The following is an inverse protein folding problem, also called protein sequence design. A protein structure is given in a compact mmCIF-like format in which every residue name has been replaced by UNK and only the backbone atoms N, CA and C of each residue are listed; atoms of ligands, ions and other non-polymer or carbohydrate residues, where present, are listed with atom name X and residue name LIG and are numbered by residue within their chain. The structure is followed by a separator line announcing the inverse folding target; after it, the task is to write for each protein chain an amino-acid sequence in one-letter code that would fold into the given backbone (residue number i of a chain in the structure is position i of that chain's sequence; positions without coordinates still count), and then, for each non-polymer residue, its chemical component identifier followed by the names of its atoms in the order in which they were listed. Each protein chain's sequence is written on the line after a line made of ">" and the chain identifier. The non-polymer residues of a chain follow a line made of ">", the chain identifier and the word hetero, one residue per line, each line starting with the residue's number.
data_IF_098155884682
#
_entry.id   IF_098155884682
#
_cell.length_a   1.000
_cell.length_b   1.000
_cell.length_c   1.000
_cell.angle_alpha   90.00
_cell.angle_beta   90.00
_cell.angle_gamma   90.00
#
_symmetry.space_group_name_H-M   'P 1'
#
loop_
_entity.id
_entity.type
_entity.pdbx_description
1 polymer ?
#
# COMPACT_ATOMS: atom_id res chain seq x y z
N UNK A 1 13.58 12.60 16.24
CA UNK A 1 14.79 11.80 15.84
C UNK A 1 14.81 11.98 14.64
N UNK A 2 16.63 12.44 13.99
CA UNK A 2 16.95 12.73 12.47
C UNK A 2 16.41 11.63 11.67
N UNK A 3 16.11 10.59 11.79
CA UNK A 3 15.97 9.22 11.32
C UNK A 3 14.17 8.87 11.01
N UNK A 4 13.50 9.86 11.81
CA UNK A 4 12.41 9.79 11.64
C UNK A 4 11.55 8.30 12.46
N UNK A 5 12.80 7.84 13.06
CA UNK A 5 12.40 6.65 13.83
C UNK A 5 12.73 5.40 12.80
N UNK A 6 13.45 5.37 11.63
CA UNK A 6 13.34 3.96 10.66
C UNK A 6 14.51 3.37 11.79
N UNK A 7 15.54 3.31 12.48
CA UNK A 7 16.06 2.55 12.93
C UNK A 7 15.38 1.75 13.72
N UNK A 8 14.29 2.04 14.44
CA UNK A 8 13.47 1.00 14.95
C UNK A 8 12.57 0.49 14.16
N UNK A 9 12.27 0.78 13.10
CA UNK A 9 11.57 -0.13 12.15
C UNK A 9 12.55 -1.43 11.51
N UNK A 10 13.62 -1.01 11.73
CA UNK A 10 14.64 -1.93 10.74
C UNK A 10 15.40 -2.66 11.78
N UNK A 11 15.43 -2.21 12.96
CA UNK A 11 15.79 -3.39 14.44
C UNK A 11 14.30 -4.13 14.41
N UNK A 12 13.51 -3.91 14.33
CA UNK A 12 12.05 -4.72 14.40
C UNK A 12 12.36 -5.58 13.51
N UNK A 13 11.95 -5.25 12.29
CA UNK A 13 12.14 -6.31 11.17
C UNK A 13 12.74 -7.66 11.43
N UNK A 14 14.35 -7.24 11.57
CA UNK A 14 15.57 -8.14 11.85
C UNK A 14 15.21 -8.77 13.02
N UNK A 15 14.85 -8.20 14.06
CA UNK A 15 14.26 -8.84 15.49
C UNK A 15 13.29 -10.15 15.17
N UNK A 16 12.07 -9.95 14.41
CA UNK A 16 10.74 -10.79 13.93
C UNK A 16 11.48 -11.91 13.24
N UNK A 17 12.45 -11.42 12.11
CA UNK A 17 13.39 -13.02 10.96
C UNK A 17 13.85 -13.48 11.98
N UNK A 18 14.41 -13.15 12.64
CA UNK A 18 15.63 -13.43 13.60
C UNK A 18 14.79 -14.76 14.63
N UNK A 19 13.78 -13.75 15.55
CA UNK A 19 13.14 -14.91 16.60
C UNK A 19 11.76 -16.02 15.82
N UNK A 20 11.18 -15.35 14.69
CA UNK A 20 10.39 -15.95 14.15
C UNK A 20 10.77 -16.58 12.34
N UNK A 21 12.00 -17.46 12.27
CA UNK A 21 12.05 -16.97 10.87
C UNK A 21 11.17 -17.89 9.60
N UNK A 22 10.52 -18.49 9.85
CA UNK A 22 9.43 -19.10 8.72
C UNK A 22 7.96 -18.25 8.72
N UNK A 23 8.13 -16.95 9.18
CA UNK A 23 7.25 -15.54 9.58
C UNK A 23 7.89 -14.63 8.51
N UNK A 24 6.98 -14.70 7.72
CA UNK A 24 6.88 -13.64 6.88
C UNK A 24 6.36 -12.15 7.33
N UNK A 25 7.40 -11.20 6.96
CA UNK A 25 7.20 -9.75 7.76
C UNK A 25 7.07 -8.64 6.86
N UNK A 26 5.57 -8.42 6.67
CA UNK A 26 5.05 -7.15 5.73
C UNK A 26 5.01 -6.23 6.88
N UNK A 27 5.73 -5.16 6.46
CA UNK A 27 5.88 -3.52 7.14
C UNK A 27 4.78 -1.79 6.45
N UNK A 28 3.80 -1.75 7.12
CA UNK A 28 3.11 -0.50 6.58
C UNK A 28 4.05 0.63 7.19
N UNK A 29 4.40 1.32 6.40
CA UNK A 29 5.43 2.72 6.77
C UNK A 29 5.03 4.05 6.73
N UNK A 30 5.13 4.91 7.52
CA UNK A 30 4.83 6.26 6.78
C UNK A 30 5.95 6.53 5.80
N UNK A 31 5.72 7.68 5.32
CA UNK A 31 6.33 8.52 4.35
C UNK A 31 7.56 8.97 4.84
N UNK A 32 8.09 8.90 6.22
CA UNK A 32 9.45 8.79 6.38
C UNK A 32 9.78 10.72 6.11
N UNK A 33 9.03 11.55 5.24
CA UNK A 33 9.02 12.54 4.61
C UNK A 33 9.86 12.31 3.63
N UNK A 34 10.06 11.69 2.89
CA UNK A 34 10.93 11.25 1.66
C UNK A 34 12.36 11.13 1.96
N UNK A 35 12.57 11.23 3.36
CA UNK A 35 14.13 11.14 3.75
C UNK A 35 14.76 9.43 3.34
N UNK A 36 15.60 9.53 2.05
CA UNK A 36 16.22 8.47 1.53
C UNK A 36 16.90 7.59 2.43
N UNK A 37 18.03 7.64 3.27
CA UNK A 37 18.30 7.49 4.36
C UNK A 37 17.32 6.68 5.17
N UNK A 38 16.34 7.28 6.09
CA UNK A 38 15.74 6.22 6.67
C UNK A 38 15.05 5.35 5.74
N UNK A 39 14.64 5.27 5.05
CA UNK A 39 14.06 4.25 3.73
C UNK A 39 14.88 3.28 3.88
N UNK A 40 16.13 3.37 3.02
CA UNK A 40 17.41 2.64 3.02
C UNK A 40 17.45 1.70 3.92
N UNK A 41 17.52 2.31 5.24
CA UNK A 41 17.53 1.25 6.37
C UNK A 41 16.30 0.13 6.25
N UNK A 42 15.14 0.63 6.03
CA UNK A 42 14.29 -0.52 5.94
C UNK A 42 14.33 -1.06 4.55
N UNK A 43 14.43 -1.04 3.79
CA UNK A 43 15.20 -2.02 2.54
C UNK A 43 16.33 -2.54 2.89
N UNK A 44 17.15 -2.04 4.00
CA UNK A 44 18.22 -2.65 4.05
C UNK A 44 17.62 -3.83 5.45
N UNK A 45 16.76 -3.58 6.22
CA UNK A 45 16.30 -4.56 7.08
C UNK A 45 15.53 -5.68 5.90
N UNK A 46 15.28 -5.62 4.67
CA UNK A 46 14.68 -6.86 3.72
C UNK A 46 13.58 -7.13 4.41
N UNK A 47 12.57 -6.45 4.61
CA UNK A 47 11.16 -6.93 4.61
C UNK A 47 10.06 -7.76 3.86
N UNK A 48 9.96 -8.79 3.75
CA UNK A 48 9.34 -9.97 2.76
C UNK A 48 7.79 -9.03 1.99
N UNK A 49 7.79 -7.81 2.44
CA UNK A 49 6.57 -6.77 1.96
C UNK A 49 6.61 -5.38 2.43
N UNK A 50 7.06 -4.68 1.28
CA UNK A 50 6.82 -2.87 1.97
C UNK A 50 5.79 -2.80 1.55
N UNK A 51 5.42 -2.54 2.40
CA UNK A 51 3.77 -1.28 2.74
C UNK A 51 3.52 0.37 2.27
N UNK A 52 3.50 0.84 1.88
CA UNK A 52 3.01 2.22 2.19
C UNK A 52 1.72 2.82 1.13
N UNK A 53 0.54 3.02 2.01
CA UNK A 53 -0.38 3.66 1.03
C UNK A 53 -0.34 4.86 0.22
N UNK A 54 -0.68 5.25 -0.57
CA UNK A 54 -1.57 6.50 -0.99
C UNK A 54 -2.88 7.26 -1.10
N UNK A 55 -3.54 6.26 0.32
CA UNK A 55 -4.92 6.48 0.78
C UNK A 55 -5.87 6.95 0.23
N UNK A 56 -5.96 8.03 -0.70
CA UNK A 56 -7.15 8.28 -1.71
C UNK A 56 -6.35 8.53 -2.78
N UNK A 57 -7.38 8.99 -4.19
CA UNK A 57 -6.95 9.83 -5.08
C UNK A 57 -6.21 10.76 -4.94
N UNK A 58 -5.17 11.01 -5.62
CA UNK A 58 -4.73 12.79 -5.26
C UNK A 58 -5.16 14.02 -5.49
N UNK A 59 -6.51 14.17 -6.10
CA UNK A 59 -7.56 15.33 -6.05
C UNK A 59 -7.91 15.84 -4.48
N UNK A 60 -8.07 14.98 -4.01
CA UNK A 60 -8.79 14.62 -2.47
C UNK A 60 -7.84 14.27 -1.23
N UNK A 61 -6.67 14.04 -1.93
CA UNK A 61 -5.23 13.92 -0.73
C UNK A 61 -5.03 14.93 0.35
N UNK A 62 -4.75 16.24 0.10
CA UNK A 62 -4.71 17.70 0.78
C UNK A 62 -5.86 17.19 1.91
N UNK A 63 -7.19 17.03 1.34
CA UNK A 63 -8.48 16.87 2.41
C UNK A 63 -7.91 16.04 3.21
N UNK A 64 -8.03 14.63 2.94
CA UNK A 64 -7.95 14.01 3.72
C UNK A 64 -6.45 13.15 4.77
N UNK A 65 -5.40 14.02 4.25
CA UNK A 65 -4.07 13.72 4.98
C UNK A 65 -3.46 15.38 4.98
N UNK A 66 -3.29 16.45 5.87
CA UNK A 66 -2.91 17.49 5.47
C UNK A 66 -1.32 17.55 5.79
N UNK A 67 -0.60 16.84 5.92
CA UNK A 67 0.80 16.28 6.09
C UNK A 67 1.43 15.41 5.03
N UNK A 68 0.35 14.77 4.67
CA UNK A 68 1.33 13.88 3.34
C UNK A 68 0.98 14.75 1.90
N UNK A 69 1.89 14.19 1.25
CA UNK A 69 1.68 14.77 -0.28
C UNK A 69 1.86 13.43 -1.25
N UNK A 70 0.59 13.78 -1.86
CA UNK A 70 0.86 12.16 -3.02
C UNK A 70 1.80 12.69 -3.46
N UNK A 71 2.63 13.00 -4.34
CA UNK A 71 3.75 13.16 -5.04
C UNK A 71 4.92 11.97 -4.04
N UNK A 72 4.81 12.84 -2.76
CA UNK A 72 6.15 12.13 -1.51
C UNK A 72 5.59 10.66 -1.63
N UNK A 73 4.39 10.08 -1.33
CA UNK A 73 3.66 8.56 -1.10
C UNK A 73 4.62 7.83 -2.32
N UNK A 74 3.99 8.48 -3.84
CA UNK A 74 4.90 8.25 -4.78
C UNK A 74 6.23 7.75 -4.93
N UNK A 75 6.78 8.55 -4.86
CA UNK A 75 8.16 9.10 -4.54
C UNK A 75 9.07 7.37 -3.31
N UNK A 76 8.02 7.75 -2.02
CA UNK A 76 8.27 6.48 -1.21
C UNK A 76 8.05 4.65 -2.22
N UNK A 77 7.62 4.77 -3.19
CA UNK A 77 6.57 3.55 -3.74
C UNK A 77 7.84 3.24 -4.77
N UNK A 78 8.39 4.45 -5.60
CA UNK A 78 9.45 4.36 -6.54
C UNK A 78 10.69 3.49 -6.09
N UNK A 79 11.21 4.34 -4.90
CA UNK A 79 12.48 3.78 -4.18
C UNK A 79 11.86 2.55 -3.63
N UNK A 80 11.33 1.90 -3.01
CA UNK A 80 10.98 0.62 -2.70
C UNK A 80 10.71 -0.40 -4.03
N UNK A 81 10.57 -0.02 -5.23
CA UNK A 81 10.33 -0.77 -6.26
C UNK A 81 12.05 -0.59 -6.76
N UNK A 82 12.79 0.51 -6.91
CA UNK A 82 14.17 0.69 -7.32
C UNK A 82 15.40 -0.22 -6.27
N UNK A 83 14.81 -0.43 -4.83
CA UNK A 83 15.71 -1.24 -3.94
C UNK A 83 14.66 -2.57 -4.69
N UNK A 84 14.26 -2.68 -5.15
CA UNK A 84 13.55 -4.76 -5.27
C UNK A 84 12.64 -5.30 -4.40
N UNK A 85 11.80 -4.08 -3.42
CA UNK A 85 10.99 -4.86 -2.58
C UNK A 85 9.72 -5.25 -3.42
N UNK A 86 9.55 -6.51 -3.07
CA UNK A 86 7.76 -6.60 -2.92
C UNK A 86 7.10 -5.59 -2.47
N UNK A 87 6.49 -4.72 -3.52
CA UNK A 87 6.02 -3.07 -2.66
C UNK A 87 4.40 -3.33 -3.56
N UNK A 88 3.63 -2.73 -2.17
CA UNK A 88 2.07 -2.65 -1.88
C UNK A 88 1.47 -1.93 -1.63
N UNK A 89 0.73 -0.63 -1.79
CA UNK A 89 -0.07 0.11 -1.82
C UNK A 89 -1.35 -0.23 -0.96
N UNK A 90 -2.44 0.93 -0.98
CA UNK A 90 -3.29 1.25 -1.25
C UNK A 90 -4.42 2.21 -1.06
N UNK A 91 -5.48 2.04 -1.46
CA UNK A 91 -6.54 3.40 -1.25
C UNK A 91 -7.81 3.50 -0.35
N UNK A 92 -8.46 3.92 0.00
CA UNK A 92 -9.98 3.75 0.16
C UNK A 92 -10.77 4.82 -0.85
N UNK A 93 -11.94 3.91 -0.77
CA UNK A 93 -13.05 4.65 -1.86
C UNK A 93 -14.13 5.35 -0.72
N UNK A 94 -15.25 6.27 -1.35
CA UNK A 94 -16.11 7.01 -0.55
C UNK A 94 -16.07 8.33 -0.10
N UNK A 95 -14.78 8.83 -0.62
CA UNK A 95 -14.25 10.37 -0.08
C UNK A 95 -14.86 11.31 -1.14
N UNK A 96 -15.77 10.67 -1.86
CA UNK A 96 -15.80 12.09 -2.67
C UNK A 96 -14.99 11.60 -4.03
N UNK A 97 -14.50 10.38 -4.39
CA UNK A 97 -13.82 10.24 -5.90
C UNK A 97 -15.02 9.85 -6.37
N UNK A 98 -14.32 9.85 -7.95
CA UNK A 98 -15.08 8.83 -9.16
C UNK A 98 -14.70 7.38 -9.09
N UNK A 99 -14.97 6.73 -9.52
CA UNK A 99 -14.62 5.66 -10.21
C UNK A 99 -13.86 5.84 -10.96
N UNK A 100 -13.58 6.58 -11.87
CA UNK A 100 -12.41 6.69 -13.36
C UNK A 100 -11.04 7.49 -12.71
N UNK A 101 -11.30 8.24 -11.16
CA UNK A 101 -10.28 8.49 -10.85
C UNK A 101 -9.27 7.26 -9.96
N UNK A 102 -9.85 6.50 -9.00
CA UNK A 102 -9.56 4.91 -8.74
C UNK A 102 -9.09 4.35 -9.48
N UNK A 103 -9.37 4.52 -10.73
CA UNK A 103 -8.75 3.69 -11.95
C UNK A 103 -7.61 4.12 -12.66
N UNK A 104 -7.68 5.38 -12.36
CA UNK A 104 -6.51 6.66 -12.65
C UNK A 104 -5.39 5.90 -11.84
N UNK A 105 -5.44 6.37 -10.67
CA UNK A 105 -4.72 6.11 -9.85
C UNK A 105 -4.33 4.36 -9.33
N UNK A 106 -5.49 3.44 -10.01
CA UNK A 106 -4.37 2.00 -10.03
C UNK A 106 -3.85 2.12 -11.41
N UNK A 107 -4.12 2.85 -12.90
CA UNK A 107 -2.41 2.61 -13.76
C UNK A 107 -1.44 3.02 -13.76
N UNK A 108 -1.67 4.58 -12.63
CA UNK A 108 -0.26 4.85 -12.41
C UNK A 108 0.49 4.33 -11.03
N UNK A 109 -0.50 3.49 -10.36
CA UNK A 109 0.67 2.97 -9.50
C UNK A 109 1.10 1.49 -10.37
N UNK A 110 0.17 0.66 -11.02
CA UNK A 110 0.66 -0.19 -11.94
C UNK A 110 1.70 -0.07 -12.94
N UNK A 111 1.86 1.22 -13.60
CA UNK A 111 3.02 1.91 -14.31
C UNK A 111 4.39 1.97 -13.70
N UNK A 112 3.88 2.09 -12.21
CA UNK A 112 5.19 2.46 -11.54
C UNK A 112 6.01 1.09 -11.16
N UNK A 113 4.77 -0.03 -11.04
CA UNK A 113 5.75 -1.46 -11.16
C UNK A 113 5.39 -1.80 -9.50
N UNK A 114 3.77 -1.22 -8.83
CA UNK A 114 3.55 -1.93 -7.81
C UNK A 114 3.18 -3.06 -7.99
N UNK A 115 2.87 -4.27 -7.06
CA UNK A 115 2.71 -5.56 -7.38
C UNK A 115 1.58 -6.28 -6.39
N UNK A 116 1.34 -5.36 -5.67
CA UNK A 116 0.25 -5.75 -4.72
C UNK A 116 -0.90 -4.49 -4.05
N UNK A 117 -1.92 -4.27 -5.02
CA UNK A 117 -2.74 -3.04 -4.49
C UNK A 117 -4.42 -3.40 -3.74
N UNK A 118 -4.26 -2.42 -2.52
CA UNK A 118 -5.54 -2.78 -1.63
C UNK A 118 -6.99 -1.92 -2.27
N UNK A 119 -8.21 -2.16 -2.02
CA UNK A 119 -8.97 -0.72 -2.12
C UNK A 119 -10.23 -1.39 -0.90
N UNK A 120 -10.33 -0.44 -0.06
CA UNK A 120 -11.35 -0.89 1.07
C UNK A 120 -12.47 0.61 0.94
N UNK A 121 -13.37 0.38 1.76
CA UNK A 121 -14.55 1.62 1.99
C UNK A 121 -14.04 2.28 2.95
N UNK A 122 -13.62 3.65 3.11
CA UNK A 122 -13.79 4.65 4.03
C UNK A 122 -14.82 4.46 4.96
N UNK A 123 -14.48 4.08 6.51
CA UNK A 123 -15.10 4.58 7.06
C UNK A 123 -14.47 5.84 8.07
N UNK A 124 -15.71 6.27 8.88
CA UNK A 124 -15.19 7.66 9.14
C UNK A 124 -14.76 7.47 10.91
N UNK A 125 -13.61 7.34 11.07
CA UNK A 125 -13.06 6.93 12.57
C UNK A 125 -13.64 7.81 13.58
N UNK A 126 -14.08 9.20 13.74
CA UNK A 126 -14.45 9.63 14.41
C UNK A 126 -15.29 11.07 13.95
N UNK A 127 -16.30 12.06 14.42
CA UNK A 127 -16.93 13.37 13.89
C UNK A 127 -16.17 14.32 13.48
N UNK A 128 -14.60 14.70 13.91
CA UNK A 128 -13.92 15.14 13.63
C UNK A 128 -13.05 14.95 12.24
N UNK A 129 -13.28 13.82 11.89
CA UNK A 129 -12.68 12.66 10.44
C UNK A 129 -13.69 13.76 9.08
N UNK A 130 -13.12 13.36 7.82
CA UNK A 130 -14.20 13.43 6.70
C UNK A 130 -15.27 12.54 6.89
N UNK A 131 -16.26 13.16 6.35
CA UNK A 131 -17.93 12.11 6.40
C UNK A 131 -17.63 11.01 5.38
N UNK A 132 -18.41 10.04 5.57
CA UNK A 132 -18.24 9.17 4.13
C UNK A 132 -19.30 9.92 3.24
N UNK A 133 -18.92 10.26 2.28
CA UNK A 133 -19.01 10.98 1.07
C UNK A 133 -20.49 9.75 0.13
N UNK A 134 -19.99 8.56 0.35
CA UNK A 134 -20.96 7.92 -0.32
C UNK A 134 -20.45 5.96 0.29
N UNK A 135 -21.12 5.15 0.16
CA UNK A 135 -21.27 4.12 0.25
C UNK A 135 -20.77 3.30 -1.29
N UNK A 136 -19.78 2.90 -1.52
CA UNK A 136 -19.63 2.87 -2.84
C UNK A 136 -19.86 0.65 -2.89
N UNK A 137 -20.79 1.10 -4.00
CA UNK A 137 -21.49 -0.64 -4.55
C UNK A 137 -20.77 -1.55 -4.58
N UNK A 138 -21.15 -2.86 -3.99
CA UNK A 138 -19.93 -3.76 -3.65
C UNK A 138 -19.45 -4.86 -5.54
N UNK A 139 -20.35 -4.12 -6.36
CA UNK A 139 -19.99 -4.02 -7.78
C UNK A 139 -18.97 -3.53 -8.50
N UNK A 140 -18.88 -2.54 -7.92
CA UNK A 140 -17.99 -1.16 -8.23
C UNK A 140 -16.73 -1.73 -7.99
N UNK A 141 -16.68 -2.41 -6.36
CA UNK A 141 -15.32 -3.15 -5.85
C UNK A 141 -14.63 -4.62 -7.02
N UNK A 142 -15.38 -5.25 -7.29
CA UNK A 142 -15.45 -6.64 -8.33
C UNK A 142 -15.18 -6.02 -9.40
N UNK A 143 -15.50 -4.50 -10.00
CA UNK A 143 -15.01 -4.07 -11.08
C UNK A 143 -14.02 -3.44 -11.00
N UNK A 144 -13.19 -3.15 -9.74
CA UNK A 144 -11.97 -2.42 -9.58
C UNK A 144 -10.83 -3.43 -9.60
N UNK A 145 -11.45 -5.25 -8.87
CA UNK A 145 -10.64 -6.25 -8.93
C UNK A 145 -10.40 -6.38 -9.93
N UNK A 146 -11.29 -6.80 -11.25
CA UNK A 146 -11.22 -7.16 -12.46
C UNK A 146 -10.31 -6.42 -13.34
N UNK A 147 -10.37 -5.31 -13.37
CA UNK A 147 -9.53 -4.00 -13.68
C UNK A 147 -7.99 -4.06 -13.21
N UNK A 148 -7.63 -4.30 -12.06
CA UNK A 148 -6.18 -4.40 -11.35
C UNK A 148 -6.09 -5.39 -11.73
N UNK A 149 -6.71 -6.35 -11.90
CA UNK A 149 -5.85 -8.02 -12.82
C UNK A 149 -5.40 -7.63 -14.22
N UNK A 150 -5.99 -6.91 -14.59
CA UNK A 150 -6.11 -6.29 -16.27
C UNK A 150 -5.08 -5.44 -16.52
N UNK A 151 -4.56 -4.56 -15.15
CA UNK A 151 -3.70 -3.68 -15.16
C UNK A 151 -2.48 -4.56 -15.05
N UNK A 152 -2.16 -5.74 -14.49
CA UNK A 152 -1.06 -6.58 -14.26
C UNK A 152 -0.66 -6.04 -12.60
N UNK A 153 -1.44 -5.78 -11.80
CA UNK A 153 -1.38 -6.19 -10.56
C UNK A 153 -1.17 -7.70 -10.28
N UNK A 154 -0.15 -8.48 -9.41
CA UNK A 154 0.05 -9.62 -8.76
C UNK A 154 -0.99 -10.59 -7.89
N UNK A 155 -1.27 -9.17 -7.08
CA UNK A 155 -2.68 -9.81 -6.27
C UNK A 155 -2.92 -8.39 -6.12
N UNK A 156 -4.76 -8.05 -6.04
CA UNK A 156 -5.68 -7.12 -5.95
C UNK A 156 -6.78 -7.57 -4.60
N UNK A 157 -7.19 -6.68 -3.82
CA UNK A 157 -7.74 -7.17 -2.41
C UNK A 157 -8.73 -6.13 -2.75
N UNK A 158 -9.87 -5.76 -3.13
CA UNK A 158 -10.96 -4.78 -3.39
C UNK A 158 -12.34 -5.14 -2.38
N UNK A 159 -12.61 -4.70 -1.68
CA UNK A 159 -14.13 -4.86 -1.09
C UNK A 159 -14.23 -4.04 0.01
N UNK A 160 -15.72 -3.68 0.28
CA UNK A 160 -16.00 -2.88 1.77
C UNK A 160 -15.25 -3.19 2.99
N UNK A 161 -14.52 -4.85 2.86
CA UNK A 161 -14.08 -4.91 4.64
C UNK A 161 -12.87 -4.78 4.43
N UNK A 162 -12.00 -5.10 3.21
CA UNK A 162 -10.51 -4.11 2.61
C UNK A 162 -10.03 -3.77 3.52
N UNK A 163 -9.03 -4.30 4.04
CA UNK A 163 -7.63 -3.04 5.13
C UNK A 163 -6.71 -3.17 4.71
N UNK A 164 -5.23 -2.77 4.95
CA UNK A 164 -4.02 -3.12 4.64
C UNK A 164 -3.49 -4.15 5.44
N UNK A 165 -3.77 -4.85 6.03
CA UNK A 165 -3.46 -6.31 6.24
C UNK A 165 -4.27 -7.21 5.87
N UNK A 166 -5.76 -6.98 5.09
CA UNK A 166 -6.84 -8.08 4.46
C UNK A 166 -5.51 -9.31 4.13
N UNK A 167 -5.95 -10.41 4.48
CA UNK A 167 -5.16 -11.96 3.95
C UNK A 167 -4.07 -11.63 3.24
N UNK A 168 -3.31 -10.81 4.78
CA UNK A 168 -2.01 -10.73 4.16
C UNK A 168 -0.89 -11.71 3.94
N UNK A 169 -1.17 -13.09 4.70
CA UNK A 169 -0.81 -14.18 4.61
C UNK A 169 -0.68 -15.08 3.30
N UNK A 170 -2.36 -14.83 2.59
CA UNK A 170 -2.68 -15.49 1.18
C UNK A 170 -1.87 -14.56 0.21
N UNK A 171 -1.44 -13.14 0.32
CA UNK A 171 -0.66 -12.70 -0.70
C UNK A 171 0.46 -12.66 -0.69
N UNK A 172 1.02 -12.78 0.46
CA UNK A 172 2.38 -13.67 0.90
C UNK A 172 2.64 -14.87 -0.23
N UNK A 173 1.89 -16.00 -0.20
CA UNK A 173 1.77 -17.29 -0.33
C UNK A 173 1.73 -17.08 -2.01
N UNK A 174 0.72 -16.76 -2.73
CA UNK A 174 0.36 -15.98 -3.71
C UNK A 174 1.34 -15.87 -4.73
N UNK A 175 2.41 -14.48 -4.18
CA UNK A 175 3.74 -14.07 -4.60
C UNK A 175 4.42 -15.13 -4.57
N UNK A 176 5.00 -15.70 -4.14
CA UNK A 176 5.78 -17.12 -3.65
C UNK A 176 5.25 -17.55 -4.94
N UNK A 177 3.86 -18.49 -5.07
CA UNK A 177 3.65 -19.23 -6.52
C UNK A 177 3.76 -18.60 -8.00
N UNK A 178 3.92 -17.49 -7.75
CA UNK A 178 3.79 -17.04 -9.00
C UNK A 178 5.68 -16.94 -9.15
N UNK A 179 6.53 -16.68 -8.40
CA UNK A 179 7.59 -16.33 -8.95
C UNK A 179 8.60 -17.83 -8.88
N UNK A 180 8.03 -18.97 -8.23
CA UNK A 180 8.31 -20.05 -8.69
C UNK A 180 7.93 -20.71 -10.11
N UNK A 181 7.25 -20.28 -10.99
CA UNK A 181 6.51 -20.48 -11.68
C UNK A 181 7.09 -20.16 -13.11
N UNK A 182 7.63 -18.68 -12.79
CA UNK A 182 8.24 -17.76 -13.76
C UNK A 182 10.16 -17.44 -13.70
N UNK A 183 10.61 -19.18 -12.74
CA UNK A 183 11.95 -19.97 -12.94
C UNK A 183 12.38 -21.15 -13.88
#
# INVERSE_FOLDING_TARGET
>A
RDDYGATIWAETIKRLQLVVPDCSVEVLTPDFRGHEPSLQKLFDANPSIFSHNIECVERISKQVRKQSRWSRSKYVLELSIKNKMLTKTGLMVGLGETNNEVIESMKEMADLGVEIFNIGQYLQPTTKHLKVQRYVHPNDFKMFKEIGLDLGFKVIESGPLVRSSYHADKQARLYRKQSSVAS
#
